data_IF_372091395893
#
_entry.id   IF_372091395893
#
_cell.length_a   1.000
_cell.length_b   1.000
_cell.length_c   1.000
_cell.angle_alpha   90.00
_cell.angle_beta   90.00
_cell.angle_gamma   90.00
#
_symmetry.space_group_name_H-M   'P 1'
#
loop_
_entity.id
_entity.type
_entity.pdbx_description
1 polymer ?
#
# COMPACT_ATOMS: atom_id res chain seq x y z
N UNK A 1 27.11 85.20 14.48
CA UNK A 1 25.92 85.24 16.00
C UNK A 1 25.20 84.26 15.43
N UNK A 2 25.54 83.52 16.32
CA UNK A 2 24.20 82.26 17.13
C UNK A 2 23.99 81.19 16.12
N UNK A 3 23.60 79.66 17.03
CA UNK A 3 24.06 79.26 17.95
C UNK A 3 23.59 77.61 18.08
N UNK A 4 24.40 77.08 18.54
CA UNK A 4 24.25 75.86 19.41
C UNK A 4 22.66 75.05 19.52
N UNK A 5 22.49 73.79 19.44
CA UNK A 5 22.27 72.74 19.96
C UNK A 5 20.74 72.30 20.31
N UNK A 6 19.98 71.11 20.10
CA UNK A 6 19.39 70.26 21.03
C UNK A 6 19.43 68.66 20.89
N UNK A 7 20.22 68.16 21.63
CA UNK A 7 20.12 66.57 22.12
C UNK A 7 18.78 65.97 23.23
N UNK A 8 17.77 65.81 22.57
CA UNK A 8 16.89 64.83 23.73
C UNK A 8 17.06 63.32 24.28
N UNK A 9 17.25 63.30 25.01
CA UNK A 9 18.21 61.64 25.67
C UNK A 9 17.08 60.82 26.41
N UNK A 10 16.67 59.54 26.42
CA UNK A 10 15.88 58.85 27.36
C UNK A 10 14.92 57.60 26.78
N UNK A 11 15.01 56.43 26.58
CA UNK A 11 15.62 54.96 27.40
C UNK A 11 14.43 54.60 27.68
N UNK A 12 14.12 53.42 27.72
CA UNK A 12 14.43 51.88 26.73
C UNK A 12 13.38 51.28 27.15
N UNK A 13 12.99 50.17 26.47
CA UNK A 13 12.20 48.89 26.48
C UNK A 13 12.13 48.17 25.24
N UNK A 14 12.64 46.44 25.23
CA UNK A 14 12.99 45.39 24.75
C UNK A 14 12.52 45.73 23.37
N UNK A 15 13.58 44.65 22.55
CA UNK A 15 13.47 43.90 21.45
C UNK A 15 11.92 42.54 22.04
N UNK A 16 11.74 42.11 20.48
CA UNK A 16 12.18 40.85 20.54
C UNK A 16 12.02 40.70 18.39
N UNK A 17 13.41 40.04 18.09
CA UNK A 17 14.25 40.17 17.25
C UNK A 17 13.87 39.14 16.02
N UNK A 18 12.18 39.67 15.50
CA UNK A 18 11.17 38.98 14.41
C UNK A 18 10.94 39.51 13.28
N UNK A 19 11.46 40.81 13.38
CA UNK A 19 11.79 41.51 12.01
C UNK A 19 12.95 40.60 10.92
N UNK A 20 14.05 40.54 11.52
CA UNK A 20 14.88 39.88 10.49
C UNK A 20 15.52 38.66 9.32
N UNK A 21 14.06 37.70 9.51
CA UNK A 21 14.31 36.88 8.87
C UNK A 21 13.06 37.06 7.70
N UNK A 22 12.48 38.13 7.82
CA UNK A 22 11.29 38.45 6.66
C UNK A 22 12.28 39.46 5.47
N UNK A 23 12.97 40.03 6.57
CA UNK A 23 13.52 41.20 5.29
C UNK A 23 14.65 39.97 4.88
N UNK A 24 15.45 38.76 5.13
CA UNK A 24 16.17 37.73 4.46
C UNK A 24 15.72 37.01 3.07
N UNK A 25 14.76 37.14 3.09
CA UNK A 25 13.47 36.37 2.34
C UNK A 25 13.31 37.25 1.43
N UNK A 26 13.32 38.49 1.35
CA UNK A 26 13.07 39.49 0.35
C UNK A 26 14.38 39.80 -0.37
N UNK A 27 15.45 39.87 -0.38
CA UNK A 27 16.66 39.85 -1.00
C UNK A 27 17.40 38.79 -1.68
N UNK A 28 16.26 37.65 -1.73
CA UNK A 28 17.00 36.60 -2.38
C UNK A 28 16.46 36.72 -3.67
N UNK A 29 17.18 37.14 -4.72
CA UNK A 29 17.04 36.97 -5.81
C UNK A 29 16.45 35.86 -6.78
N UNK A 30 15.53 35.46 -7.77
CA UNK A 30 15.77 34.36 -8.39
C UNK A 30 16.65 33.82 -8.86
N UNK A 31 17.67 33.05 -8.69
CA UNK A 31 18.19 32.47 -9.79
C UNK A 31 17.35 32.51 -11.40
N UNK A 32 18.02 33.39 -12.15
CA UNK A 32 17.92 33.03 -13.67
C UNK A 32 17.86 31.88 -14.66
N UNK A 33 17.48 30.55 -14.31
CA UNK A 33 17.72 29.14 -15.14
C UNK A 33 18.09 29.46 -16.40
N UNK A 34 17.45 30.34 -16.62
CA UNK A 34 16.66 30.50 -18.21
C UNK A 34 17.73 30.84 -19.64
N UNK A 35 19.15 31.57 -19.28
CA UNK A 35 19.82 31.53 -19.79
C UNK A 35 21.14 30.62 -20.43
N UNK A 36 20.44 29.47 -19.99
CA UNK A 36 21.31 27.87 -20.46
C UNK A 36 20.62 27.53 -20.95
N UNK A 37 20.58 27.81 -22.80
CA UNK A 37 20.23 26.74 -23.80
C UNK A 37 21.02 27.09 -24.82
N UNK A 38 22.45 26.01 -24.99
CA UNK A 38 23.10 25.99 -26.66
C UNK A 38 22.38 25.73 -27.44
N UNK A 39 22.61 26.82 -28.11
CA UNK A 39 22.08 26.95 -29.74
C UNK A 39 22.69 25.82 -30.41
N UNK A 40 21.49 25.34 -31.23
CA UNK A 40 21.69 24.59 -32.27
C UNK A 40 20.52 25.31 -33.35
N UNK A 41 21.31 26.13 -34.10
CA UNK A 41 21.07 26.78 -35.11
C UNK A 41 20.28 25.89 -36.39
N UNK A 42 18.70 26.44 -36.77
CA UNK A 42 17.85 26.55 -38.23
C UNK A 42 16.45 27.26 -38.45
N UNK A 43 17.67 28.03 -39.24
CA UNK A 43 15.98 28.73 -40.15
C UNK A 43 15.33 29.66 -40.03
N UNK A 44 15.10 30.86 -40.05
CA UNK A 44 14.12 31.84 -39.93
C UNK A 44 13.12 31.97 -40.28
N UNK A 45 11.45 31.95 -39.77
CA UNK A 45 10.23 31.75 -40.74
C UNK A 45 8.87 30.95 -39.37
N UNK A 46 8.93 31.36 -38.48
CA UNK A 46 7.87 31.11 -37.74
C UNK A 46 7.64 31.85 -36.58
N UNK A 47 6.73 32.85 -36.19
CA UNK A 47 6.33 33.48 -35.16
C UNK A 47 5.40 32.74 -34.17
N UNK A 48 6.09 31.73 -33.28
CA UNK A 48 5.00 31.17 -32.06
C UNK A 48 4.47 32.09 -31.71
N UNK A 49 3.20 32.38 -31.61
CA UNK A 49 1.94 32.40 -30.42
C UNK A 49 2.57 32.36 -29.03
N UNK A 50 2.85 33.71 -27.88
CA UNK A 50 3.09 33.60 -27.04
C UNK A 50 2.10 32.85 -25.91
N UNK A 51 2.72 31.53 -26.06
CA UNK A 51 2.34 30.57 -24.96
C UNK A 51 2.44 31.09 -23.58
N UNK A 52 1.02 31.74 -23.10
CA UNK A 52 1.07 32.11 -21.61
C UNK A 52 1.88 30.89 -20.50
N UNK A 53 2.25 31.52 -19.91
CA UNK A 53 3.07 30.76 -18.93
C UNK A 53 2.08 30.53 -17.50
N UNK A 54 1.27 29.39 -17.39
CA UNK A 54 0.53 29.19 -16.75
C UNK A 54 0.41 29.11 -15.34
N UNK A 55 0.58 29.81 -14.46
CA UNK A 55 0.23 30.12 -12.89
C UNK A 55 -1.10 29.85 -13.01
N UNK A 56 -1.36 28.72 -12.36
CA UNK A 56 -2.52 28.68 -12.28
C UNK A 56 -4.02 29.77 -11.50
N UNK A 57 -5.02 30.34 -12.71
CA UNK A 57 -5.75 30.98 -12.05
C UNK A 57 -6.63 30.43 -11.35
N UNK A 58 -7.64 31.25 -10.35
CA UNK A 58 -8.03 29.96 -9.40
C UNK A 58 -9.73 29.95 -9.85
N UNK A 59 -9.44 29.42 -11.09
CA UNK A 59 -10.77 28.76 -11.58
C UNK A 59 -10.28 27.03 -12.64
N UNK A 60 -9.14 26.78 -11.92
CA UNK A 60 -8.80 25.16 -12.46
C UNK A 60 -8.69 24.35 -11.42
N UNK A 61 -9.83 24.60 -10.46
CA UNK A 61 -10.44 23.67 -9.45
C UNK A 61 -11.64 23.09 -9.73
N UNK A 62 -12.59 23.36 -10.79
CA UNK A 62 -13.28 22.75 -11.31
C UNK A 62 -13.65 21.32 -11.84
N UNK A 63 -12.41 20.81 -11.84
CA UNK A 63 -12.61 19.34 -12.33
C UNK A 63 -12.10 18.29 -11.60
N UNK A 64 -11.76 18.73 -10.43
CA UNK A 64 -11.21 17.63 -9.51
C UNK A 64 -11.91 16.58 -8.73
N UNK A 65 -12.05 15.28 -8.76
CA UNK A 65 -13.28 14.72 -7.83
C UNK A 65 -12.01 14.64 -6.66
N UNK A 66 -13.60 15.07 -5.96
CA UNK A 66 -13.45 15.08 -4.41
C UNK A 66 -14.36 13.57 -3.91
N UNK A 67 -14.30 13.55 -2.44
CA UNK A 67 -14.70 12.31 -1.43
C UNK A 67 -15.97 12.69 -1.08
N UNK A 68 -17.24 12.26 -1.13
CA UNK A 68 -18.43 12.94 -0.93
C UNK A 68 -18.76 12.63 0.73
N UNK A 69 -17.70 12.05 1.78
CA UNK A 69 -17.69 12.37 2.83
C UNK A 69 -16.37 12.48 3.77
N UNK A 70 -15.90 13.26 4.37
CA UNK A 70 -14.51 12.53 5.32
C UNK A 70 -14.70 11.41 5.73
N UNK A 71 -15.93 10.48 6.18
CA UNK A 71 -15.74 9.20 6.42
C UNK A 71 -14.95 8.04 5.48
N UNK A 72 -15.90 8.71 4.22
CA UNK A 72 -15.54 7.72 3.02
C UNK A 72 -13.55 7.86 2.57
N UNK A 73 -13.27 9.20 3.19
CA UNK A 73 -11.80 9.11 2.77
C UNK A 73 -10.89 7.98 3.73
N UNK A 74 -11.34 8.36 5.06
CA UNK A 74 -10.93 7.74 6.30
C UNK A 74 -10.75 5.87 5.62
N UNK A 75 -11.79 5.63 5.43
CA UNK A 75 -12.38 4.50 5.28
C UNK A 75 -11.22 3.82 4.13
N UNK A 76 -11.22 4.78 2.87
CA UNK A 76 -10.46 4.02 2.25
C UNK A 76 -8.91 4.10 2.81
N UNK A 77 -8.71 4.96 3.41
CA UNK A 77 -7.30 5.01 3.87
C UNK A 77 -6.81 3.95 4.43
N UNK A 78 -7.85 3.43 5.83
CA UNK A 78 -7.39 2.15 6.41
C UNK A 78 -7.67 0.99 5.73
N UNK A 79 -8.22 0.76 4.92
CA UNK A 79 -8.31 -0.12 4.05
C UNK A 79 -7.30 -0.58 2.67
N UNK A 80 -6.53 0.40 2.83
CA UNK A 80 -5.29 0.99 1.83
C UNK A 80 -4.07 0.59 2.84
N UNK A 81 -3.99 0.42 3.93
CA UNK A 81 -3.42 0.02 5.55
C UNK A 81 -3.77 -1.38 5.76
N UNK A 82 -4.95 -1.81 5.45
CA UNK A 82 -5.29 -3.08 6.08
C UNK A 82 -4.89 -3.68 4.82
N UNK A 83 -4.16 -4.78 4.37
CA UNK A 83 -3.73 -5.77 3.46
C UNK A 83 -3.82 -7.00 4.31
N UNK A 84 -3.54 -7.96 3.20
CA UNK A 84 -3.68 -9.60 3.55
C UNK A 84 -1.73 -9.40 3.97
N UNK A 85 -0.88 -8.92 3.67
CA UNK A 85 0.12 -8.60 4.81
C UNK A 85 0.05 -8.68 6.04
N UNK A 86 -1.21 -8.39 6.96
CA UNK A 86 -1.67 -8.68 8.44
C UNK A 86 -1.74 -9.71 8.39
N UNK A 87 -2.43 -10.49 7.98
CA UNK A 87 -3.16 -11.97 8.15
C UNK A 87 -1.96 -12.89 7.95
N UNK A 88 -1.32 -12.79 6.69
CA UNK A 88 -0.27 -14.13 7.18
C UNK A 88 1.23 -13.70 7.50
N UNK A 89 1.76 -12.52 7.15
CA UNK A 89 2.89 -12.13 6.92
C UNK A 89 3.38 -11.56 8.46
N UNK A 90 2.32 -10.96 9.06
CA UNK A 90 2.81 -9.93 10.56
C UNK A 90 2.87 -11.34 11.50
N UNK A 91 2.18 -12.70 11.53
CA UNK A 91 1.42 -13.38 12.63
C UNK A 91 2.78 -14.31 11.95
N UNK A 92 3.40 -14.68 10.86
CA UNK A 92 4.35 -15.38 10.74
C UNK A 92 5.73 -14.76 10.86
N UNK A 93 5.84 -13.37 11.03
CA UNK A 93 7.45 -12.81 11.31
C UNK A 93 7.02 -12.57 13.03
N UNK A 94 6.33 -12.42 13.77
CA UNK A 94 5.55 -12.35 14.56
C UNK A 94 6.61 -14.23 15.43
N UNK A 95 5.60 -14.95 15.02
CA UNK A 95 6.61 -16.61 15.12
C UNK A 95 7.82 -16.60 15.40
N UNK A 96 8.28 -16.36 14.07
CA UNK A 96 9.80 -16.47 13.78
C UNK A 96 10.80 -15.64 14.77
N UNK A 97 10.45 -14.44 14.77
CA UNK A 97 11.27 -13.22 15.58
C UNK A 97 11.16 -13.18 17.36
N UNK A 98 10.57 -14.45 18.34
CA UNK A 98 10.41 -14.69 19.17
C UNK A 98 9.47 -14.69 19.77
N UNK A 99 8.16 -14.44 18.98
CA UNK A 99 6.70 -14.55 19.28
C UNK A 99 6.29 -12.95 20.09
N UNK A 100 6.00 -12.86 20.79
CA UNK A 100 5.06 -11.79 21.73
C UNK A 100 6.12 -10.75 21.46
N UNK A 101 7.40 -10.99 21.80
CA UNK A 101 8.98 -10.16 22.15
C UNK A 101 8.93 -9.46 20.92
N UNK A 102 8.28 -10.13 19.39
CA UNK A 102 8.56 -8.83 18.42
C UNK A 102 8.00 -7.99 18.10
N UNK A 103 6.86 -7.50 18.97
CA UNK A 103 5.67 -6.93 19.34
C UNK A 103 6.74 -5.39 20.20
N UNK A 104 7.39 -5.33 21.00
CA UNK A 104 8.24 -4.62 21.45
C UNK A 104 9.06 -3.56 20.34
N UNK A 105 10.16 -4.33 19.60
CA UNK A 105 10.42 -3.03 18.65
C UNK A 105 9.49 -2.93 17.23
N UNK A 106 8.63 -4.14 17.04
CA UNK A 106 7.35 -3.37 16.22
C UNK A 106 6.41 -2.14 16.59
N UNK A 107 5.94 -1.77 17.83
CA UNK A 107 5.47 -0.55 18.37
C UNK A 107 6.61 0.65 18.66
N UNK A 108 8.01 0.26 18.97
CA UNK A 108 8.67 1.39 18.73
C UNK A 108 9.02 2.01 17.44
N UNK A 109 9.23 0.69 16.50
CA UNK A 109 9.31 1.40 15.16
C UNK A 109 8.34 2.18 14.44
N UNK A 110 6.89 1.86 15.01
CA UNK A 110 5.58 2.51 14.41
C UNK A 110 5.47 3.28 14.99
N UNK A 111 5.82 4.09 16.08
CA UNK A 111 5.85 5.10 16.78
C UNK A 111 6.54 6.44 16.11
N UNK A 112 8.01 5.46 16.02
CA UNK A 112 9.31 6.97 15.40
C UNK A 112 9.09 7.16 14.04
N UNK A 113 8.57 5.87 13.41
CA UNK A 113 8.81 5.67 11.81
C UNK A 113 7.68 6.05 11.41
N UNK A 114 6.59 5.22 11.37
CA UNK A 114 5.05 4.61 10.86
C UNK A 114 4.84 5.68 10.90
N UNK A 115 4.45 6.64 11.82
CA UNK A 115 3.16 7.35 12.56
C UNK A 115 3.59 8.58 11.52
N UNK A 116 4.91 9.09 11.68
CA UNK A 116 5.20 10.46 11.74
C UNK A 116 5.73 10.30 10.07
N UNK A 117 6.39 9.41 9.07
CA UNK A 117 5.98 9.74 7.70
C UNK A 117 4.57 8.85 7.31
N UNK A 118 3.56 8.46 7.84
CA UNK A 118 2.44 8.16 7.52
C UNK A 118 1.62 9.93 7.06
N UNK A 119 1.94 10.36 8.45
CA UNK A 119 1.10 11.95 8.67
C UNK A 119 2.04 12.72 7.93
N UNK A 120 3.15 12.92 7.79
CA UNK A 120 3.88 13.68 6.64
C UNK A 120 3.53 13.50 4.99
N UNK A 121 3.50 12.55 4.73
CA UNK A 121 2.66 11.97 3.20
C UNK A 121 1.09 12.58 2.99
N UNK A 122 0.22 12.27 3.64
CA UNK A 122 -0.85 12.59 4.28
C UNK A 122 -0.48 14.13 4.01
N UNK A 123 -0.17 15.01 4.92
CA UNK A 123 -0.01 16.48 5.05
C UNK A 123 0.51 17.09 3.86
N UNK A 124 1.59 16.29 3.04
CA UNK A 124 2.11 17.03 1.90
C UNK A 124 1.13 17.05 0.75
N UNK A 125 0.52 15.71 0.82
CA UNK A 125 -0.48 15.41 -0.51
C UNK A 125 -1.69 16.30 -0.09
N UNK A 126 -2.55 16.60 1.07
CA UNK A 126 -3.56 17.79 1.29
C UNK A 126 -3.22 19.01 0.71
N UNK A 127 -1.48 19.64 1.25
CA UNK A 127 -1.09 20.51 0.58
C UNK A 127 -1.14 21.07 -0.66
N UNK A 128 -0.43 20.28 -1.47
CA UNK A 128 0.08 20.17 -3.20
C UNK A 128 -0.89 19.88 -3.80
N UNK A 129 -1.68 18.71 -3.61
CA UNK A 129 -2.98 18.72 -4.22
C UNK A 129 -2.66 17.84 -5.63
N UNK A 130 -1.15 17.66 -5.78
CA UNK A 130 -0.75 17.15 -7.24
C UNK A 130 -0.66 15.30 -6.74
N UNK A 131 -0.50 14.78 -7.90
CA UNK A 131 -0.13 12.98 -7.60
C UNK A 131 1.20 12.64 -7.56
N UNK A 132 1.92 11.85 -6.67
CA UNK A 132 3.16 11.81 -6.48
C UNK A 132 4.31 12.03 -7.52
N UNK A 133 4.27 12.11 -9.16
CA UNK A 133 5.19 12.52 -9.74
C UNK A 133 5.59 14.16 -9.56
N UNK A 134 3.94 14.68 -9.06
CA UNK A 134 3.85 16.03 -9.45
C UNK A 134 4.16 16.80 -7.91
N UNK A 135 3.88 16.13 -7.07
CA UNK A 135 4.59 16.63 -5.76
C UNK A 135 5.82 16.17 -5.64
N UNK A 136 6.72 15.82 -5.97
CA UNK A 136 8.18 15.56 -6.00
C UNK A 136 8.75 16.68 -6.83
N UNK A 137 8.08 16.63 -8.05
CA UNK A 137 8.63 17.74 -9.06
C UNK A 137 8.41 19.12 -8.71
N UNK A 138 7.50 19.49 -7.93
CA UNK A 138 6.65 20.76 -6.86
C UNK A 138 8.05 21.01 -5.78
N UNK A 139 8.31 20.10 -5.59
CA UNK A 139 9.45 20.18 -4.18
C UNK A 139 10.55 20.43 -4.75
N UNK A 140 11.37 19.70 -5.51
CA UNK A 140 12.58 19.60 -6.35
C UNK A 140 12.46 19.39 -7.57
N UNK A 141 12.94 19.62 -8.47
CA UNK A 141 13.04 19.00 -9.94
C UNK A 141 13.62 17.73 -10.48
N UNK A 142 15.05 17.62 -9.60
CA UNK A 142 15.79 16.18 -9.13
C UNK A 142 15.30 15.38 -8.50
N UNK A 143 14.35 15.36 -7.50
CA UNK A 143 13.71 14.60 -6.39
C UNK A 143 12.73 13.78 -7.68
N UNK A 144 12.13 14.13 -8.98
CA UNK A 144 11.03 13.70 -9.83
C UNK A 144 11.13 11.94 -10.12
N UNK A 145 12.27 11.56 -9.95
CA UNK A 145 13.03 10.45 -9.81
C UNK A 145 12.18 9.70 -9.07
N UNK A 146 11.70 9.98 -7.67
CA UNK A 146 11.30 9.34 -6.45
C UNK A 146 9.75 9.04 -6.83
N UNK A 147 8.97 10.30 -7.48
CA UNK A 147 7.59 9.59 -7.90
C UNK A 147 7.73 8.42 -9.00
N UNK A 148 8.78 8.37 -9.90
CA UNK A 148 8.95 7.22 -10.81
C UNK A 148 8.94 6.05 -10.27
N UNK A 149 9.73 5.92 -9.27
CA UNK A 149 9.76 5.21 -8.58
C UNK A 149 8.77 4.21 -8.00
N UNK A 150 8.22 5.43 -7.43
CA UNK A 150 7.03 4.40 -6.57
C UNK A 150 5.87 3.88 -7.64
N UNK A 151 5.88 4.64 -8.60
CA UNK A 151 4.91 4.20 -9.90
C UNK A 151 5.40 2.57 -10.44
N UNK A 152 6.85 2.72 -10.42
CA UNK A 152 7.56 1.38 -10.61
C UNK A 152 7.21 0.37 -9.80
N UNK A 153 7.02 0.57 -8.43
CA UNK A 153 7.21 -0.35 -6.86
C UNK A 153 5.78 -0.84 -7.39
N UNK A 154 4.55 -0.05 -7.28
CA UNK A 154 3.30 0.39 -7.26
C UNK A 154 2.56 -0.49 -8.32
N UNK A 155 3.82 -0.30 -9.76
CA UNK A 155 3.23 -1.68 -10.74
C UNK A 155 3.86 -2.62 -10.29
N UNK A 156 4.68 -3.67 -9.93
CA UNK A 156 4.96 -4.73 -9.54
C UNK A 156 4.15 -5.29 -8.21
N UNK A 157 4.19 -4.79 -7.18
CA UNK A 157 3.40 -4.55 -6.45
C UNK A 157 1.80 -4.99 -7.25
N UNK A 158 1.15 -4.31 -7.74
CA UNK A 158 0.18 -4.66 -8.34
C UNK A 158 -0.14 -5.60 -9.00
N UNK A 159 1.28 -6.30 -10.00
CA UNK A 159 0.89 -7.24 -10.79
C UNK A 159 1.03 -8.88 -9.72
N UNK A 160 1.80 -8.58 -9.12
CA UNK A 160 1.70 -9.98 -7.93
C UNK A 160 0.59 -10.36 -6.75
N UNK A 161 0.00 -9.14 -6.37
CA UNK A 161 -0.93 -9.01 -5.83
C UNK A 161 -2.41 -9.55 -6.43
N UNK A 162 -2.34 -8.87 -7.84
CA UNK A 162 -3.41 -9.84 -8.49
C UNK A 162 -3.66 -10.45 -8.87
N UNK A 163 -2.40 -11.66 -8.45
CA UNK A 163 -2.18 -13.17 -8.60
C UNK A 163 -2.50 -13.74 -7.90
N UNK A 164 -2.25 -13.14 -6.27
CA UNK A 164 -3.34 -13.22 -5.02
C UNK A 164 -4.58 -13.31 -4.87
N UNK A 165 -5.09 -12.76 -5.42
CA UNK A 165 -6.59 -12.36 -5.84
C UNK A 165 -7.34 -13.20 -6.31
N UNK A 166 -6.15 -13.59 -7.67
CA UNK A 166 -6.77 -14.82 -8.47
C UNK A 166 -7.07 -16.20 -7.63
N UNK A 167 -5.93 -16.49 -7.18
CA UNK A 167 -6.38 -17.57 -6.39
C UNK A 167 -7.08 -17.69 -5.12
N UNK A 168 -7.56 -16.47 -5.00
CA UNK A 168 -8.76 -16.56 -4.10
C UNK A 168 -9.83 -16.61 -4.52
N UNK A 169 -10.50 -15.77 -5.82
CA UNK A 169 -10.89 -16.22 -6.76
C UNK A 169 -11.49 -18.01 -7.38
N UNK A 170 -10.84 -18.39 -7.16
CA UNK A 170 -10.59 -19.70 -7.78
C UNK A 170 -10.62 -20.92 -6.54
N UNK A 171 -10.16 -20.20 -4.99
CA UNK A 171 -10.65 -21.25 -4.15
C UNK A 171 -11.86 -20.90 -3.60
N UNK A 172 -12.63 -19.59 -4.11
CA UNK A 172 -14.11 -18.98 -4.13
C UNK A 172 -15.14 -20.18 -4.87
N UNK A 173 -14.79 -20.25 -6.12
CA UNK A 173 -15.62 -20.84 -6.76
C UNK A 173 -15.49 -21.96 -6.36
N UNK A 174 -14.15 -22.67 -6.40
CA UNK A 174 -14.05 -24.40 -5.58
C UNK A 174 -15.07 -24.86 -4.45
N UNK A 175 -15.48 -23.62 -3.27
CA UNK A 175 -16.19 -23.66 -1.78
C UNK A 175 -17.77 -24.07 -2.31
N UNK A 176 -17.77 -23.66 -3.99
CA UNK A 176 -19.37 -24.61 -4.11
C UNK A 176 -19.74 -25.99 -3.75
N UNK A 177 -18.83 -26.93 -3.63
CA UNK A 177 -19.00 -28.22 -3.84
C UNK A 177 -18.60 -28.50 -2.90
N UNK A 178 -19.54 -29.71 -2.27
CA UNK A 178 -19.36 -30.83 -0.94
C UNK A 178 -19.50 -32.42 -1.79
N UNK A 179 -18.22 -32.97 -1.29
CA UNK A 179 -17.16 -32.73 -0.25
C UNK A 179 -16.07 -31.46 -1.06
N UNK A 180 -15.58 -30.96 -0.32
CA UNK A 180 -14.08 -30.12 -0.42
C UNK A 180 -13.22 -30.77 -1.20
N UNK A 181 -12.71 -29.97 -1.84
CA UNK A 181 -11.81 -31.17 -2.86
C UNK A 181 -10.33 -31.21 -2.57
N UNK A 182 -10.35 -30.34 -1.18
CA UNK A 182 -9.03 -30.76 -0.18
C UNK A 182 -9.38 -31.26 0.79
N UNK A 183 -10.26 -31.83 1.25
CA UNK A 183 -10.98 -32.49 2.39
C UNK A 183 -10.11 -33.91 2.00
N UNK A 184 -10.15 -34.15 1.50
CA UNK A 184 -9.41 -36.13 1.31
C UNK A 184 -8.44 -35.92 0.10
N UNK A 185 -7.78 -36.96 0.57
CA UNK A 185 -6.34 -37.47 -0.75
C UNK A 185 -7.85 -38.05 -1.68
N UNK A 186 -7.09 -37.96 -2.52
CA UNK A 186 -7.33 -38.65 -4.56
C UNK A 186 -6.96 -40.09 -4.25
N UNK A 187 -8.10 -41.00 -4.48
CA UNK A 187 -7.84 -42.31 -4.43
C UNK A 187 -7.35 -42.84 -6.12
N UNK A 188 -6.53 -43.60 -6.55
CA UNK A 188 -6.26 -44.02 -7.60
C UNK A 188 -6.33 -45.26 -8.01
N UNK A 189 -7.01 -45.69 -9.03
CA UNK A 189 -7.38 -47.25 -9.19
C UNK A 189 -5.84 -47.61 -10.16
N UNK A 190 -5.46 -48.59 -9.63
CA UNK A 190 -4.48 -49.41 -10.34
C UNK A 190 -5.02 -50.70 -10.78
N UNK A 191 -4.76 -51.11 -12.61
CA UNK A 191 -4.94 -52.13 -12.83
C UNK A 191 -6.58 -52.67 -12.88
N UNK A 192 -7.42 -51.29 -12.46
CA UNK A 192 -9.07 -52.07 -12.24
C UNK A 192 -9.49 -52.43 -10.95
N UNK A 193 -8.29 -52.90 -9.76
CA UNK A 193 -8.99 -53.84 -8.74
C UNK A 193 -8.18 -53.32 -7.74
N UNK A 194 -6.90 -52.18 -7.82
CA UNK A 194 -6.65 -51.86 -6.83
C UNK A 194 -6.87 -50.43 -6.53
N UNK A 195 -7.29 -49.70 -5.02
CA UNK A 195 -7.52 -48.71 -5.07
C UNK A 195 -6.55 -48.38 -3.94
N UNK A 196 -5.65 -46.97 -4.78
CA UNK A 196 -4.37 -47.05 -3.57
C UNK A 196 -4.86 -45.27 -3.44
N UNK A 197 -4.33 -45.35 -2.29
CA UNK A 197 -4.48 -42.99 -2.21
C UNK A 197 -3.22 -42.84 -2.68
N UNK A 198 -2.88 -41.90 -3.33
CA UNK A 198 -1.89 -41.04 -3.96
C UNK A 198 -0.98 -40.46 -2.92
N UNK A 199 0.37 -41.67 -3.11
CA UNK A 199 1.34 -41.81 -2.45
C UNK A 199 2.16 -40.14 -1.72
N UNK A 200 1.93 -39.39 -2.94
CA UNK A 200 2.26 -37.86 -2.90
C UNK A 200 1.38 -37.13 -1.54
N UNK A 201 -0.02 -37.38 -1.83
CA UNK A 201 -0.76 -37.08 -0.61
C UNK A 201 -0.77 -37.41 0.60
N UNK A 202 -0.17 -38.62 0.49
CA UNK A 202 -0.12 -38.98 2.20
C UNK A 202 1.05 -39.03 2.77
N UNK A 203 2.05 -38.83 1.41
CA UNK A 203 3.38 -38.39 2.54
C UNK A 203 3.18 -36.37 3.00
N UNK A 204 2.10 -35.60 2.52
CA UNK A 204 2.35 -34.12 2.38
C UNK A 204 0.71 -34.35 3.04
N UNK A 205 -0.38 -33.86 2.88
CA UNK A 205 -1.69 -33.56 3.11
C UNK A 205 -2.70 -33.31 1.98
N UNK A 206 -3.84 -33.37 1.94
CA UNK A 206 -4.89 -33.34 1.05
C UNK A 206 -4.94 -31.87 0.96
N UNK A 207 -4.20 -30.99 1.40
CA UNK A 207 -4.30 -29.48 1.29
C UNK A 207 -2.96 -29.14 0.45
N UNK A 208 -2.28 -29.91 1.24
CA UNK A 208 -0.92 -29.51 0.03
C UNK A 208 -0.59 -30.03 -0.79
N UNK A 209 -1.16 -31.05 -1.30
CA UNK A 209 -1.44 -31.78 -2.44
C UNK A 209 -2.26 -31.05 -3.83
N UNK A 210 -3.80 -30.33 -3.04
CA UNK A 210 -4.36 -29.66 -3.56
C UNK A 210 -3.29 -28.51 -4.44
N UNK A 211 -3.26 -27.68 -3.56
CA UNK A 211 -2.32 -26.62 -3.67
C UNK A 211 -1.43 -26.62 -4.86
N UNK A 212 -0.86 -27.41 -4.80
CA UNK A 212 0.98 -27.96 -5.55
C UNK A 212 0.53 -28.56 -6.60
N UNK A 213 0.05 -29.84 -6.77
CA UNK A 213 -0.57 -30.56 -7.65
C UNK A 213 -1.80 -30.04 -8.55
N UNK A 214 -3.25 -29.97 -7.94
CA UNK A 214 -3.95 -29.84 -8.37
C UNK A 214 -4.19 -28.34 -8.58
N UNK A 215 -3.74 -27.13 -8.01
CA UNK A 215 -4.42 -26.35 -8.48
C UNK A 215 -3.08 -25.66 -9.11
N UNK A 216 -1.97 -25.27 -8.58
CA UNK A 216 -0.68 -24.64 -9.34
C UNK A 216 -0.02 -25.58 -10.62
N UNK A 217 0.08 -26.90 -10.38
CA UNK A 217 0.66 -27.98 -11.44
C UNK A 217 1.58 -27.37 -11.53
N UNK A 218 2.57 -26.92 -10.54
CA UNK A 218 4.05 -27.13 -10.17
C UNK A 218 5.49 -27.95 -10.65
N UNK A 219 6.09 -27.18 -11.28
CA UNK A 219 7.29 -28.10 -11.60
C UNK A 219 8.79 -28.45 -10.60
N UNK A 220 9.04 -29.32 -11.18
CA UNK A 220 10.05 -29.67 -10.24
C UNK A 220 11.52 -28.82 -9.95
N UNK A 221 11.61 -28.02 -11.05
CA UNK A 221 12.58 -26.97 -11.14
C UNK A 221 11.96 -24.92 -11.47
N UNK A 222 12.43 -24.41 -11.35
CA UNK A 222 12.11 -23.61 -11.82
C UNK A 222 12.40 -22.94 -13.18
N UNK A 223 13.24 -23.35 -14.11
CA UNK A 223 14.04 -23.58 -14.97
C UNK A 223 12.95 -23.91 -16.51
N UNK A 224 12.42 -25.25 -15.94
CA UNK A 224 11.05 -25.81 -16.38
C UNK A 224 10.14 -25.09 -16.42
N UNK A 225 9.50 -24.42 -17.65
CA UNK A 225 8.23 -23.91 -17.27
C UNK A 225 7.12 -24.94 -17.87
N UNK A 226 6.46 -25.68 -17.01
CA UNK A 226 5.31 -26.57 -16.89
C UNK A 226 4.15 -26.44 -17.84
N UNK A 227 4.17 -25.10 -18.98
CA UNK A 227 3.33 -25.05 -19.92
C UNK A 227 2.08 -23.92 -18.48
N UNK A 228 0.93 -23.72 -19.69
CA UNK A 228 -0.19 -22.13 -19.16
C UNK A 228 -1.04 -23.18 -18.32
N UNK A 229 -1.28 -23.12 -17.50
CA UNK A 229 -2.55 -23.34 -16.92
C UNK A 229 -3.74 -22.84 -16.59
N UNK A 230 -4.24 -23.03 -17.65
CA UNK A 230 -5.49 -22.49 -18.17
C UNK A 230 -6.57 -22.34 -16.99
N UNK A 231 -6.71 -22.89 -15.37
CA UNK A 231 -7.95 -22.71 -14.74
C UNK A 231 -6.95 -21.51 -14.06
N UNK A 232 -5.79 -21.17 -13.93
CA UNK A 232 -5.26 -20.46 -13.11
C UNK A 232 -5.08 -18.82 -13.87
N UNK A 233 -5.19 -19.06 -15.39
CA UNK A 233 -5.17 -18.24 -16.08
C UNK A 233 -6.69 -17.26 -15.96
N UNK A 234 -7.56 -18.28 -16.29
CA UNK A 234 -9.12 -18.19 -16.38
C UNK A 234 -9.52 -16.51 -15.24
N UNK A 235 -9.35 -17.79 -13.89
CA UNK A 235 -8.98 -16.71 -12.70
C UNK A 235 -8.27 -15.28 -12.32
N UNK A 236 -7.01 -15.56 -13.55
CA UNK A 236 -6.47 -14.08 -13.21
C UNK A 236 -7.09 -13.34 -14.04
N UNK A 237 -7.76 -13.68 -14.52
CA UNK A 237 -8.29 -12.91 -15.78
C UNK A 237 -9.20 -11.93 -15.27
N UNK A 238 -10.03 -13.39 -14.59
CA UNK A 238 -11.33 -12.50 -13.94
C UNK A 238 -11.04 -11.26 -12.70
N UNK A 239 -9.99 -11.81 -12.27
CA UNK A 239 -9.05 -10.40 -10.91
C UNK A 239 -8.83 -8.91 -11.93
N UNK A 240 -8.31 -9.35 -12.79
CA UNK A 240 -7.83 -8.20 -13.37
C UNK A 240 -9.27 -7.33 -14.12
N UNK A 241 -10.24 -8.06 -14.78
CA UNK A 241 -11.54 -7.52 -14.91
C UNK A 241 -12.13 -7.01 -13.68
N UNK A 242 -12.42 -7.67 -12.47
CA UNK A 242 -13.09 -6.87 -11.31
C UNK A 242 -12.20 -5.48 -10.78
N UNK A 243 -11.11 -6.12 -10.49
CA UNK A 243 -10.45 -4.60 -10.67
C UNK A 243 -10.14 -3.40 -11.81
N UNK A 244 -10.16 -3.65 -12.67
CA UNK A 244 -10.59 -2.62 -14.13
C UNK A 244 -12.16 -1.98 -13.48
N UNK A 245 -12.94 -3.03 -13.63
CA UNK A 245 -14.60 -2.80 -13.20
C UNK A 245 -14.15 -1.19 -11.84
N UNK A 246 -13.91 -2.03 -11.10
CA UNK A 246 -13.66 -1.04 -9.41
C UNK A 246 -13.20 0.44 -9.66
N UNK A 247 -12.24 0.38 -10.48
CA UNK A 247 -11.67 1.66 -11.12
C UNK A 247 -11.98 2.07 -12.19
N UNK A 248 -12.61 1.67 -12.79
CA UNK A 248 -12.96 2.71 -14.25
C UNK A 248 -13.75 3.40 -14.33
N UNK A 249 -14.28 4.15 -12.89
CA UNK A 249 -14.38 5.76 -12.27
C UNK A 249 -14.34 6.45 -11.31
N UNK A 250 -12.87 5.76 -11.33
CA UNK A 250 -11.78 6.30 -10.43
C UNK A 250 -12.50 6.58 -8.89
N UNK A 251 -11.96 7.62 -8.09
CA UNK A 251 -12.41 7.99 -6.83
C UNK A 251 -13.90 7.61 -6.50
N UNK A 252 -15.22 8.28 -7.54
CA UNK A 252 -16.28 8.63 -7.17
C UNK A 252 -17.00 7.09 -7.35
N UNK A 253 -16.54 6.01 -8.23
CA UNK A 253 -16.66 4.32 -7.81
C UNK A 253 -16.41 3.56 -6.78
N UNK A 254 -15.00 3.62 -6.20
CA UNK A 254 -13.87 3.21 -5.43
C UNK A 254 -14.57 3.80 -3.90
N UNK A 255 -14.99 5.24 -4.07
CA UNK A 255 -16.12 5.70 -2.91
C UNK A 255 -17.07 4.87 -1.95
N UNK A 256 -18.26 4.83 -3.24
CA UNK A 256 -19.27 4.32 -2.95
C UNK A 256 -19.39 2.84 -2.88
N UNK A 257 -17.85 2.40 -3.35
CA UNK A 257 -17.87 0.51 -3.06
C UNK A 257 -17.33 0.88 -1.40
N UNK A 258 -16.40 1.63 -1.29
CA UNK A 258 -15.79 1.27 0.00
C UNK A 258 -16.45 1.66 0.82
N UNK A 259 -17.84 2.75 1.08
CA UNK A 259 -18.53 3.37 2.01
C UNK A 259 -19.09 2.02 2.38
N UNK A 260 -19.56 2.01 3.85
CA UNK A 260 -20.20 0.60 4.02
C UNK A 260 -19.81 -0.80 3.89
N UNK A 261 -20.75 -1.06 2.66
CA UNK A 261 -20.93 -3.07 2.70
C UNK A 261 -19.60 -3.69 2.80
N UNK A 262 -18.23 -2.86 2.02
CA UNK A 262 -17.03 -4.13 1.88
C UNK A 262 -16.77 -4.20 3.42
N UNK A 263 -16.36 -2.98 4.14
CA UNK A 263 -15.97 -3.08 5.23
C UNK A 263 -16.44 -3.52 6.52
N UNK A 264 -18.15 -3.31 6.41
CA UNK A 264 -18.95 -4.17 7.61
C UNK A 264 -19.23 -5.32 7.41
N UNK A 265 -18.78 -5.75 6.42
CA UNK A 265 -18.91 -7.12 6.07
C UNK A 265 -17.76 -8.13 6.06
N UNK A 266 -16.61 -7.18 5.67
CA UNK A 266 -15.23 -7.59 5.94
C UNK A 266 -14.98 -8.16 7.78
N UNK A 267 -14.91 -6.54 8.46
CA UNK A 267 -14.89 -6.60 9.61
C UNK A 267 -15.90 -7.80 10.42
N UNK A 268 -17.45 -7.65 10.15
CA UNK A 268 -17.98 -8.86 10.85
C UNK A 268 -17.86 -9.91 10.29
N UNK A 269 -17.34 -10.69 9.11
CA UNK A 269 -16.80 -12.02 8.94
C UNK A 269 -15.41 -12.19 9.86
N UNK A 270 -14.71 -11.23 9.57
CA UNK A 270 -13.18 -11.60 10.21
C UNK A 270 -13.71 -11.58 12.08
N UNK A 271 -14.67 -10.74 12.75
CA UNK A 271 -15.15 -11.06 13.98
C UNK A 271 -15.55 -12.58 14.39
N UNK A 272 -16.28 -12.97 13.14
CA UNK A 272 -17.40 -14.28 13.48
C UNK A 272 -16.19 -15.20 13.31
N UNK A 273 -15.26 -14.92 12.23
CA UNK A 273 -13.71 -15.81 12.20
C UNK A 273 -13.25 -16.16 13.10
N UNK A 274 -13.17 -14.91 14.33
CA UNK A 274 -12.32 -14.68 15.54
C UNK A 274 -12.82 -15.30 16.97
N UNK A 275 -14.48 -15.40 16.81
CA UNK A 275 -15.47 -16.04 17.39
C UNK A 275 -15.00 -17.43 18.00
N UNK A 276 -15.33 -17.95 16.36
CA UNK A 276 -15.05 -19.22 15.94
C UNK A 276 -14.06 -19.89 16.32
N UNK A 277 -12.87 -19.46 16.16
CA UNK A 277 -11.57 -19.75 16.53
C UNK A 277 -11.41 -19.69 18.20
N UNK A 278 -11.81 -18.77 18.57
CA UNK A 278 -11.28 -18.68 20.28
C UNK A 278 -12.66 -19.53 20.87
N UNK A 279 -13.82 -20.09 20.44
CA UNK A 279 -14.36 -20.89 20.50
C UNK A 279 -14.20 -22.64 20.22
N UNK A 280 -13.47 -23.12 19.23
CA UNK A 280 -13.00 -23.92 18.55
C UNK A 280 -11.61 -24.09 19.66
N UNK A 281 -11.49 -24.19 20.68
CA UNK A 281 -10.11 -24.90 21.28
C UNK A 281 -8.99 -23.65 20.90
N UNK A 282 -8.78 -22.87 20.68
CA UNK A 282 -7.98 -21.46 20.17
C UNK A 282 -7.13 -20.99 21.31
N UNK A 283 -7.94 -21.23 22.57
CA UNK A 283 -7.32 -20.43 23.48
C UNK A 283 -6.07 -21.14 23.93
N UNK A 284 -5.80 -22.24 23.65
CA UNK A 284 -4.28 -23.20 23.93
C UNK A 284 -3.51 -22.54 22.97
N UNK A 285 -3.91 -22.45 21.68
CA UNK A 285 -2.94 -22.41 20.22
C UNK A 285 -2.36 -20.83 20.43
N UNK A 286 -3.25 -19.92 20.87
CA UNK A 286 -3.07 -18.46 21.61
C UNK A 286 -2.05 -18.59 22.49
N UNK A 287 -1.53 -19.36 23.62
CA UNK A 287 -1.00 -19.72 24.87
C UNK A 287 0.58 -19.89 23.75
N UNK A 288 0.69 -20.88 23.12
CA UNK A 288 1.24 -21.50 22.64
C UNK A 288 2.42 -19.97 21.46
N UNK A 289 1.46 -19.10 20.68
CA UNK A 289 2.19 -18.69 20.19
C UNK A 289 2.52 -17.31 20.71
N UNK A 290 2.01 -17.07 22.02
CA UNK A 290 2.49 -16.16 23.05
C UNK A 290 3.95 -16.15 23.72
N UNK A 291 3.89 -17.41 23.75
CA UNK A 291 5.81 -17.96 24.04
C UNK A 291 5.65 -17.64 25.64
N UNK A 292 5.25 -17.08 26.45
CA UNK A 292 5.70 -16.69 27.65
C UNK A 292 5.56 -17.76 28.56
N UNK A 293 4.71 -19.01 27.92
CA UNK A 293 4.72 -19.75 29.62
C UNK A 293 6.45 -21.01 29.42
N UNK A 294 7.32 -20.82 28.35
CA UNK A 294 8.04 -22.19 28.25
C UNK A 294 9.78 -22.24 29.05
N UNK A 295 9.75 -20.11 29.22
CA UNK A 295 11.25 -20.17 29.52
C UNK A 295 10.93 -19.46 31.00
N UNK A 296 9.90 -19.33 31.89
CA UNK A 296 9.49 -18.96 33.12
C UNK A 296 9.51 -19.93 33.99
N UNK A 297 8.65 -21.12 33.17
CA UNK A 297 8.39 -22.31 34.59
C UNK A 297 9.08 -23.11 34.21
N UNK A 298 10.45 -23.09 33.71
CA UNK A 298 11.98 -24.18 34.05
C UNK A 298 12.78 -23.33 34.65
N UNK A 299 12.68 -22.12 35.15
CA UNK A 299 13.25 -21.61 36.16
C UNK A 299 12.36 -21.50 37.79
N UNK A 300 11.33 -22.22 38.22
CA UNK A 300 10.91 -22.22 39.63
C UNK A 300 11.11 -23.86 39.65
#
# INVERSE_FOLDING_TARGET
>A
MLKNSKVTLGLPHSDPVTESVADLLTLAEPLDYKSSRMSIGLSPGAQPAMGKGLLPSPGDEEGRPAWNSKLQYILAQVGFSVGLGNVWRFPYLCQKNGGGAYLVPYFILLILIGIPLFFLELAVGQRIRRGSIGVWNYVYPQLGGIGVSSLMVCGFVGLYYNVIIGWSIFYFFQSFQYPLPWAECPIRVVNGSQAIIEPECEKSSATTYFWYRQTLNITSTIEDSGGLNWKMTLSLFAAWLIVCLAVIKGIQSSGKVTDRDIYTYSTYVFIDCVVRALNANGLTAVVYQTGMTKHLFLQL
#
